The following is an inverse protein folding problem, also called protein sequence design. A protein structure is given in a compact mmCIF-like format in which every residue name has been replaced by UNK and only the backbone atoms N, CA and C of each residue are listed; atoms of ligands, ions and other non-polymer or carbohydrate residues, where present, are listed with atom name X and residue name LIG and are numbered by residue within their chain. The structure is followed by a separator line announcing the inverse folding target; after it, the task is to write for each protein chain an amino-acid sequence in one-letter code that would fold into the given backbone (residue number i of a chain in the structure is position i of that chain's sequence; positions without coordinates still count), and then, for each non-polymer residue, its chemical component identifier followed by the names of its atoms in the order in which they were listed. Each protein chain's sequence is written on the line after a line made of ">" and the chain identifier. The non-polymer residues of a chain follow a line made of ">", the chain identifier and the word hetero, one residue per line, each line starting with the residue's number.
data_IF_283266063471
#
_entry.id   IF_283266063471
#
_cell.length_a   1.000
_cell.length_b   1.000
_cell.length_c   1.000
_cell.angle_alpha   90.00
_cell.angle_beta   90.00
_cell.angle_gamma   90.00
#
_symmetry.space_group_name_H-M   'P 1'
#
loop_
_entity.id
_entity.type
_entity.pdbx_description
1 polymer ?
#
# COMPACT_ATOMS: atom_id res chain seq x y z
N UNK A 1 26.21 -1.53 6.83
CA UNK A 1 25.50 -1.53 7.51
C UNK A 1 25.00 0.18 7.25
N UNK A 2 23.53 0.47 7.10
CA UNK A 2 23.07 0.97 6.27
C UNK A 2 23.14 2.46 7.37
N UNK A 3 23.64 3.64 7.18
CA UNK A 3 23.11 4.89 8.37
C UNK A 3 22.72 5.79 7.93
N UNK A 4 21.64 6.14 8.68
CA UNK A 4 21.27 7.52 8.24
C UNK A 4 22.31 8.76 8.25
N UNK A 5 22.32 9.43 7.08
CA UNK A 5 22.84 10.80 7.05
C UNK A 5 22.23 11.71 8.19
N UNK A 6 22.86 11.78 9.28
CA UNK A 6 22.29 12.92 10.32
C UNK A 6 21.78 14.16 9.68
N UNK A 7 20.32 14.76 9.96
CA UNK A 7 19.91 15.95 9.33
C UNK A 7 19.18 16.30 8.04
N UNK A 8 19.64 14.70 7.37
CA UNK A 8 18.98 14.72 5.86
C UNK A 8 17.55 14.21 5.59
N UNK A 9 16.65 14.76 6.38
CA UNK A 9 14.99 14.36 5.49
C UNK A 9 14.92 14.40 4.39
N UNK A 10 14.66 13.82 3.48
CA UNK A 10 14.50 13.39 1.88
C UNK A 10 12.97 13.98 2.13
N UNK A 11 12.22 13.23 2.32
CA UNK A 11 10.68 13.84 2.26
C UNK A 11 10.04 13.11 3.75
N UNK A 12 9.01 13.65 3.90
CA UNK A 12 7.82 13.49 4.56
C UNK A 12 6.62 13.56 4.41
N UNK A 13 5.71 12.68 4.31
CA UNK A 13 4.36 12.41 4.37
C UNK A 13 3.71 11.83 5.20
N UNK A 14 2.68 12.08 5.18
CA UNK A 14 1.31 11.48 5.84
C UNK A 14 1.39 10.30 7.23
N UNK A 15 2.19 9.23 6.43
CA UNK A 15 2.73 8.33 7.11
C UNK A 15 3.87 7.69 7.43
N UNK A 16 4.54 8.42 6.77
CA UNK A 16 6.23 7.78 6.69
C UNK A 16 6.67 9.04 6.87
N UNK A 17 8.50 8.74 6.95
CA UNK A 17 9.84 9.89 6.64
C UNK A 17 10.67 8.87 5.93
N UNK A 18 11.06 9.62 5.40
CA UNK A 18 11.95 9.20 4.59
C UNK A 18 13.71 9.72 4.57
N UNK A 19 14.64 8.98 4.62
CA UNK A 19 15.92 9.96 5.26
C UNK A 19 16.86 9.35 4.08
N UNK A 20 17.97 10.59 3.82
CA UNK A 20 19.49 9.75 2.56
C UNK A 20 19.89 8.88 3.37
N UNK A 21 21.00 7.70 2.66
CA UNK A 21 21.62 6.98 3.72
C UNK A 21 23.18 7.21 2.82
N UNK A 22 24.01 6.93 3.71
CA UNK A 22 25.29 6.85 2.85
C UNK A 22 25.84 5.51 1.58
N UNK A 23 24.86 5.55 1.49
CA UNK A 23 25.18 4.47 -0.07
C UNK A 23 24.06 5.01 -0.77
N UNK A 24 24.36 5.40 -2.30
CA UNK A 24 24.02 5.83 -3.34
C UNK A 24 22.63 4.87 -3.52
N UNK A 25 21.27 5.16 -3.71
CA UNK A 25 20.36 4.44 -4.40
C UNK A 25 19.85 3.38 -3.22
N UNK A 26 20.30 4.31 -1.83
CA UNK A 26 19.42 3.40 -0.98
C UNK A 26 18.67 4.09 0.07
N UNK A 27 17.55 4.48 0.69
CA UNK A 27 17.13 5.32 1.40
C UNK A 27 16.24 4.50 2.48
N UNK A 28 16.19 5.29 3.92
CA UNK A 28 15.64 4.64 5.15
C UNK A 28 14.05 5.30 4.98
N UNK A 29 13.09 4.30 5.21
CA UNK A 29 12.00 4.83 5.39
C UNK A 29 11.77 4.54 7.08
N UNK A 30 10.52 5.31 8.01
CA UNK A 30 10.65 5.33 9.03
C UNK A 30 9.00 5.46 8.79
N UNK A 31 8.17 4.57 9.55
CA UNK A 31 6.58 4.44 9.79
C UNK A 31 6.15 5.10 10.65
N UNK A 32 5.16 6.23 10.68
CA UNK A 32 4.57 6.87 11.33
C UNK A 32 3.27 6.00 12.58
N UNK A 33 3.13 6.52 13.23
CA UNK A 33 1.41 6.34 13.57
C UNK A 33 0.87 7.45 13.25
N UNK A 34 0.79 8.48 12.96
CA UNK A 34 -0.03 9.37 12.01
C UNK A 34 -1.05 8.65 10.71
N UNK A 35 -2.47 8.79 11.30
CA UNK A 35 -3.48 8.48 10.39
C UNK A 35 -4.41 9.58 9.58
N UNK A 36 -4.30 9.65 8.65
CA UNK A 36 -4.79 10.59 7.69
C UNK A 36 -6.36 10.08 6.95
N UNK A 37 -7.28 10.26 6.87
CA UNK A 37 -8.06 9.96 5.65
C UNK A 37 -9.02 11.37 5.40
N UNK A 38 -9.67 10.91 4.20
CA UNK A 38 -10.12 12.50 3.15
C UNK A 38 -8.81 13.18 2.91
N UNK A 39 -8.16 12.82 2.11
CA UNK A 39 -7.34 13.88 1.93
C UNK A 39 -6.81 14.34 2.84
N UNK A 40 -6.42 14.18 4.56
CA UNK A 40 -6.09 14.95 5.43
C UNK A 40 -6.69 15.78 6.32
N UNK A 41 -8.39 16.09 5.57
CA UNK A 41 -9.04 16.64 6.72
C UNK A 41 -9.62 16.18 8.16
N UNK A 42 -9.28 14.46 8.08
CA UNK A 42 -9.23 13.78 9.14
C UNK A 42 -8.12 13.18 9.38
N UNK A 43 -7.48 13.69 11.03
CA UNK A 43 -6.12 13.45 11.59
C UNK A 43 -6.40 12.65 12.67
N UNK A 44 -5.52 12.06 13.01
CA UNK A 44 -5.20 11.22 14.53
C UNK A 44 -4.25 10.64 15.00
N UNK A 45 -3.99 9.95 15.28
CA UNK A 45 -3.44 8.48 15.58
C UNK A 45 -3.56 7.09 16.25
N UNK A 46 -3.22 5.96 15.59
CA UNK A 46 -3.39 4.80 15.85
C UNK A 46 -1.80 4.17 16.20
N UNK A 47 -1.89 4.29 17.80
CA UNK A 47 -0.59 3.42 18.00
C UNK A 47 -0.23 2.26 18.05
N UNK A 48 1.11 1.94 17.44
CA UNK A 48 1.81 1.13 17.28
C UNK A 48 1.74 0.80 15.66
N UNK A 49 0.99 1.62 14.58
CA UNK A 49 0.56 1.39 13.21
C UNK A 49 1.60 1.55 12.69
N UNK A 50 2.70 1.90 13.00
CA UNK A 50 3.87 2.35 11.95
C UNK A 50 4.95 0.89 12.64
N UNK A 51 4.68 0.59 13.44
CA UNK A 51 5.30 -0.97 13.65
C UNK A 51 4.74 -1.90 12.71
N UNK A 52 3.56 -1.75 12.88
CA UNK A 52 2.66 -3.00 12.17
C UNK A 52 3.04 -2.68 10.74
N UNK A 53 2.56 -1.40 10.17
CA UNK A 53 2.97 -1.69 8.68
C UNK A 53 4.31 -1.71 7.93
N UNK A 54 5.55 -1.51 8.66
CA UNK A 54 6.19 -1.65 8.04
C UNK A 54 6.57 -3.34 8.61
N UNK A 55 6.74 -3.88 9.47
CA UNK A 55 6.73 -5.58 9.53
C UNK A 55 5.88 -6.35 8.57
N UNK A 56 4.57 -5.91 8.56
CA UNK A 56 3.46 -6.28 7.59
C UNK A 56 4.05 -6.49 5.86
N UNK A 57 4.78 -5.07 5.56
CA UNK A 57 5.48 -4.96 4.32
C UNK A 57 6.20 -5.72 3.91
N UNK A 58 6.99 -5.54 5.53
CA UNK A 58 8.40 -6.16 5.07
C UNK A 58 8.22 -7.81 4.37
N UNK A 59 7.70 -8.23 5.55
CA UNK A 59 6.68 -9.98 5.18
C UNK A 59 6.53 -9.75 4.02
N UNK A 60 5.34 -9.11 3.47
CA UNK A 60 4.58 -9.19 2.42
C UNK A 60 5.69 -9.26 1.01
N UNK A 61 6.11 -8.14 1.16
CA UNK A 61 7.57 -7.93 0.20
C UNK A 61 8.03 -8.85 -0.17
N UNK A 62 8.53 -9.72 0.69
CA UNK A 62 9.57 -11.08 0.61
C UNK A 62 8.38 -11.96 -0.05
N UNK A 63 7.52 -12.36 0.31
CA UNK A 63 6.49 -13.25 -0.23
C UNK A 63 6.53 -13.02 -2.05
N UNK A 64 6.19 -11.33 -1.79
CA UNK A 64 6.14 -11.26 -3.84
C UNK A 64 7.42 -11.30 -4.65
N UNK A 65 8.27 -10.98 -3.80
CA UNK A 65 9.66 -11.20 -4.25
C UNK A 65 9.89 -12.88 -4.41
N UNK A 66 9.73 -13.68 -3.87
CA UNK A 66 9.65 -15.17 -4.26
C UNK A 66 8.58 -15.35 -5.63
N UNK A 67 7.68 -15.25 -5.28
CA UNK A 67 6.23 -15.11 -6.60
C UNK A 67 6.68 -14.13 -7.54
N UNK A 68 8.25 -13.31 -7.54
CA UNK A 68 8.43 -12.94 -9.32
C UNK A 68 7.97 -11.76 -9.71
N UNK A 69 7.57 -10.95 -8.50
CA UNK A 69 7.55 -9.45 -8.32
C UNK A 69 8.69 -8.27 -7.62
N UNK A 70 9.62 -7.99 -8.26
CA UNK A 70 10.64 -7.30 -8.13
C UNK A 70 9.89 -6.10 -6.67
N UNK A 71 10.51 -5.73 -5.83
CA UNK A 71 10.23 -4.76 -4.51
C UNK A 71 11.32 -3.72 -4.49
N UNK A 72 10.91 -3.02 -3.64
CA UNK A 72 12.07 -2.19 -3.72
C UNK A 72 12.85 -2.00 -2.12
N UNK A 73 12.02 -3.45 -1.02
CA UNK A 73 12.74 -3.87 -0.10
C UNK A 73 13.79 -4.43 -0.51
N UNK A 74 14.74 -4.00 0.99
CA UNK A 74 16.49 -4.07 0.99
C UNK A 74 16.04 -4.89 2.38
N UNK A 75 16.40 -4.55 3.35
CA UNK A 75 16.37 -4.59 4.72
C UNK A 75 15.39 -4.15 6.18
N UNK A 76 15.03 -4.98 6.39
CA UNK A 76 14.86 -4.41 8.19
C UNK A 76 15.59 -3.98 8.94
N UNK A 77 15.31 -2.79 9.18
CA UNK A 77 16.50 -2.31 10.16
C UNK A 77 15.63 -2.26 11.71
N UNK A 78 14.83 -1.72 12.04
CA UNK A 78 14.35 -1.48 13.21
C UNK A 78 12.31 -2.15 13.06
N UNK A 79 12.25 -1.86 14.39
CA UNK A 79 10.63 -2.93 14.24
C UNK A 79 9.56 -1.30 13.33
N UNK A 80 10.45 -0.07 13.35
CA UNK A 80 9.78 1.27 12.25
C UNK A 80 10.35 1.37 11.00
N UNK A 81 12.27 0.92 10.60
CA UNK A 81 12.58 1.66 9.92
C UNK A 81 13.06 0.43 8.82
N UNK A 82 12.53 0.55 7.80
CA UNK A 82 13.05 -0.17 6.30
C UNK A 82 14.13 0.25 5.29
N UNK A 83 15.56 0.04 5.12
CA UNK A 83 16.20 0.38 3.85
C UNK A 83 15.52 -0.68 2.73
N UNK A 84 15.38 0.83 1.93
CA UNK A 84 14.60 0.20 0.09
C UNK A 84 15.84 1.17 -0.43
N UNK A 85 15.15 0.10 -1.81
CA UNK A 85 16.08 1.22 -2.96
C UNK A 85 15.38 2.20 -3.36
N UNK A 86 15.70 3.55 -3.27
CA UNK A 86 15.58 4.53 -3.64
C UNK A 86 14.85 4.49 -5.26
N UNK A 87 13.79 4.82 -5.77
CA UNK A 87 13.01 5.47 -6.61
C UNK A 87 11.99 6.36 -7.27
N UNK A 88 12.00 7.06 -8.36
CA UNK A 88 11.06 8.35 -8.68
C UNK A 88 9.44 7.45 -8.74
N UNK A 89 8.89 7.89 -8.12
CA UNK A 89 7.60 7.30 -7.59
C UNK A 89 6.60 7.51 -9.34
N UNK A 90 6.23 6.15 -9.82
CA UNK A 90 5.00 6.13 -11.24
C UNK A 90 3.78 6.77 -10.55
N UNK A 91 3.45 8.36 -11.07
CA UNK A 91 2.40 9.31 -10.10
C UNK A 91 1.16 8.50 -10.38
N UNK A 92 1.14 7.41 -9.86
CA UNK A 92 -0.25 6.74 -10.33
C UNK A 92 -0.54 6.16 -9.23
N UNK A 93 -1.42 5.84 -8.16
CA UNK A 93 -2.11 4.97 -7.17
C UNK A 93 -2.94 3.80 -8.26
N UNK A 94 -2.37 2.61 -8.08
CA UNK A 94 -2.30 1.26 -8.27
C UNK A 94 -4.08 1.00 -7.78
N UNK A 95 -5.13 0.84 -7.93
CA UNK A 95 -5.86 0.22 -6.90
C UNK A 95 -6.80 -1.18 -7.75
N UNK A 96 -6.72 -2.06 -6.64
CA UNK A 96 -7.17 -3.33 -7.18
C UNK A 96 -8.38 -3.68 -6.38
N UNK A 97 -9.75 -4.06 -7.09
CA UNK A 97 -11.07 -4.00 -6.01
C UNK A 97 -11.40 -5.67 -6.75
N UNK A 98 -12.04 -6.78 -5.72
CA UNK A 98 -12.00 -7.89 -5.69
C UNK A 98 -13.22 -7.85 -5.27
N UNK A 99 -13.66 -7.35 -4.33
CA UNK A 99 -15.40 -7.04 -3.75
C UNK A 99 -15.15 -5.56 -3.68
N UNK A 100 -16.62 -4.62 -4.20
CA UNK A 100 -17.23 -3.83 -3.73
C UNK A 100 -17.11 -2.71 -2.78
N UNK A 101 -16.37 -1.95 -2.55
CA UNK A 101 -16.37 -1.36 -1.30
C UNK A 101 -16.20 -0.03 -1.07
N UNK A 102 -15.88 0.84 -0.22
CA UNK A 102 -15.58 2.44 -0.32
C UNK A 102 -16.06 3.32 -1.65
N UNK A 103 -15.17 3.75 -1.90
CA UNK A 103 -15.80 4.85 -3.08
C UNK A 103 -15.66 4.41 -4.15
N UNK A 104 -15.41 2.98 -4.19
CA UNK A 104 -16.34 1.96 -5.42
C UNK A 104 -17.90 2.24 -5.63
N UNK A 105 -18.23 1.31 -3.94
CA UNK A 105 -19.59 1.36 -3.43
C UNK A 105 -20.48 2.14 -3.90
N UNK A 106 -20.29 3.37 -3.71
CA UNK A 106 -20.94 5.19 -3.84
C UNK A 106 -20.91 5.34 -5.12
N UNK A 107 -19.58 5.39 -5.86
CA UNK A 107 -19.57 5.65 -7.27
C UNK A 107 -20.58 4.85 -8.02
N UNK A 108 -19.94 3.39 -8.25
CA UNK A 108 -21.15 2.66 -8.92
C UNK A 108 -22.31 2.24 -8.29
N UNK A 109 -23.16 2.58 -7.42
CA UNK A 109 -24.18 2.06 -6.95
C UNK A 109 -24.23 0.79 -6.40
N UNK A 110 -23.01 0.30 -6.07
CA UNK A 110 -22.99 -1.42 -5.99
C UNK A 110 -23.05 -1.75 -4.53
N UNK A 111 -23.79 -2.72 -4.02
CA UNK A 111 -23.75 -2.92 -2.68
C UNK A 111 -22.63 -3.26 -1.78
N UNK A 112 -21.92 -2.76 -1.06
CA UNK A 112 -20.68 -3.37 -0.15
C UNK A 112 -20.77 -4.29 0.26
N UNK A 113 -19.79 -5.26 -0.17
CA UNK A 113 -19.44 -6.36 0.19
C UNK A 113 -19.99 -7.41 -1.04
N UNK A 114 -20.42 -6.82 -2.29
CA UNK A 114 -21.10 -7.49 -3.17
C UNK A 114 -19.55 -7.93 -3.84
N UNK A 115 -18.76 -9.31 -3.67
CA UNK A 115 -18.18 -10.07 -5.12
C UNK A 115 -18.51 -9.58 -6.83
N UNK A 116 -17.09 -9.30 -7.37
CA UNK A 116 -17.10 -8.58 -8.48
C UNK A 116 -16.64 -9.65 -9.18
N UNK A 117 -16.95 -9.99 -10.48
CA UNK A 117 -17.30 -11.07 -11.54
C UNK A 117 -15.35 -11.76 -11.71
N UNK A 118 -14.70 -10.53 -11.71
CA UNK A 118 -13.09 -10.35 -12.00
C UNK A 118 -12.93 -9.15 -10.97
N UNK A 119 -11.56 -9.22 -10.64
CA UNK A 119 -10.92 -8.29 -10.11
C UNK A 119 -10.94 -6.99 -11.45
N UNK A 120 -10.80 -5.88 -10.58
CA UNK A 120 -10.77 -4.59 -11.19
C UNK A 120 -9.31 -4.05 -10.94
N UNK A 121 -8.60 -3.39 -11.81
CA UNK A 121 -7.35 -2.61 -11.67
C UNK A 121 -7.90 -1.12 -12.39
N UNK A 122 -7.83 -0.56 -11.51
CA UNK A 122 -8.18 1.00 -11.73
C UNK A 122 -7.26 2.03 -11.27
N UNK A 123 -6.67 2.85 -11.78
CA UNK A 123 -5.84 4.38 -11.62
C UNK A 123 -6.43 5.78 -11.04
N UNK A 124 -5.70 6.04 -10.19
CA UNK A 124 -5.63 7.49 -9.59
C UNK A 124 -4.29 8.21 -10.27
N UNK A 125 -4.59 9.71 -10.45
CA UNK A 125 -3.03 10.43 -10.69
C UNK A 125 -2.90 10.95 -9.28
N UNK A 126 -1.93 10.56 -8.94
CA UNK A 126 -1.29 10.74 -7.26
C UNK A 126 -1.05 12.22 -7.55
N UNK A 127 -1.90 12.76 -7.48
CA UNK A 127 -1.64 14.49 -7.01
C UNK A 127 -2.85 15.00 -5.67
N UNK A 128 -2.22 14.87 -4.92
CA UNK A 128 -2.95 15.58 -3.67
C UNK A 128 -3.75 16.90 -3.87
N UNK A 129 -3.36 17.79 -4.85
CA UNK A 129 -4.14 19.24 -4.86
C UNK A 129 -5.24 18.72 -5.63
N UNK A 130 -5.68 17.85 -6.37
CA UNK A 130 -6.82 17.42 -7.60
C UNK A 130 -7.43 16.21 -7.05
N UNK A 131 -7.31 15.82 -5.43
CA UNK A 131 -7.85 14.79 -4.64
C UNK A 131 -7.40 13.81 -5.27
N UNK A 132 -6.59 13.21 -5.92
CA UNK A 132 -5.98 12.23 -6.98
C UNK A 132 -7.17 11.45 -7.21
N UNK A 133 -7.71 12.38 -8.87
CA UNK A 133 -8.73 11.71 -9.74
C UNK A 133 -8.47 10.33 -10.43
N UNK A 134 -9.34 9.42 -10.31
CA UNK A 134 -9.55 8.57 -10.94
C UNK A 134 -9.17 8.51 -12.60
N UNK A 135 -8.20 7.67 -13.27
CA UNK A 135 -8.09 8.04 -14.43
C UNK A 135 -7.87 6.73 -15.34
N UNK A 136 -8.18 6.53 -16.34
CA UNK A 136 -7.76 5.22 -17.35
C UNK A 136 -6.06 5.57 -17.86
N UNK A 137 -5.59 4.63 -18.36
CA UNK A 137 -4.63 4.19 -19.22
C UNK A 137 -4.58 5.63 -20.33
N UNK A 138 -5.70 5.84 -21.14
CA UNK A 138 -5.77 6.83 -22.07
C UNK A 138 -5.16 8.44 -21.46
N UNK A 139 -5.36 8.70 -20.30
CA UNK A 139 -5.34 9.61 -19.49
C UNK A 139 -3.68 9.54 -19.19
N UNK A 140 -3.32 8.55 -18.80
CA UNK A 140 -2.24 8.34 -18.21
C UNK A 140 -0.88 8.81 -19.04
N UNK A 141 -1.53 7.73 -20.31
CA UNK A 141 -0.20 8.01 -21.58
C UNK A 141 -0.35 9.60 -22.07
N UNK A 142 -1.50 10.05 -21.99
CA UNK A 142 -1.84 11.38 -22.82
C UNK A 142 -1.36 12.70 -21.79
N UNK A 143 -0.74 12.08 -20.52
CA UNK A 143 -0.16 13.26 -19.65
C UNK A 143 1.08 13.30 -19.26
N UNK A 144 1.59 11.87 -19.94
CA UNK A 144 3.34 11.26 -19.72
C UNK A 144 3.24 10.73 -18.50
N UNK A 145 2.71 10.53 -18.23
CA UNK A 145 2.21 9.83 -16.60
C UNK A 145 3.22 8.37 -16.08
N UNK A 146 2.96 7.59 -17.44
CA UNK A 146 3.93 6.45 -17.21
C UNK A 146 3.62 5.98 -19.20
N UNK A 147 4.66 5.13 -19.69
CA UNK A 147 4.49 4.85 -20.93
C UNK A 147 3.74 3.93 -21.13
N UNK A 148 3.80 3.14 -22.24
CA UNK A 148 2.74 2.53 -22.82
C UNK A 148 3.32 0.12 -21.75
N UNK A 149 4.78 0.19 -21.98
CA UNK A 149 5.50 -0.33 -21.60
C UNK A 149 5.58 -0.71 -19.89
N UNK A 150 5.18 0.38 -19.14
CA UNK A 150 5.34 0.69 -17.76
C UNK A 150 3.97 0.62 -17.35
N UNK A 151 3.26 0.65 -18.09
CA UNK A 151 1.17 0.20 -17.82
C UNK A 151 1.04 -1.14 -17.73
N UNK A 152 1.54 -1.68 -18.55
CA UNK A 152 1.83 -3.18 -19.02
C UNK A 152 2.31 -3.81 -17.99
N UNK A 153 3.59 -3.28 -17.15
CA UNK A 153 4.09 -3.68 -16.50
C UNK A 153 3.21 -3.78 -15.23
N UNK A 154 3.07 -3.19 -14.90
CA UNK A 154 2.45 -2.41 -13.81
C UNK A 154 1.16 -3.38 -13.31
N UNK A 155 0.39 -3.57 -14.87
CA UNK A 155 -0.68 -4.07 -14.39
C UNK A 155 -0.55 -5.61 -14.36
N UNK A 156 0.77 -6.07 -14.97
CA UNK A 156 0.87 -7.60 -14.92
C UNK A 156 1.90 -7.66 -13.73
N UNK A 157 2.56 -6.97 -12.98
CA UNK A 157 2.75 -7.03 -11.74
C UNK A 157 1.57 -6.90 -10.34
N UNK A 158 0.54 -6.29 -10.83
CA UNK A 158 -0.44 -5.91 -10.10
C UNK A 158 -1.36 -7.16 -10.04
N UNK A 159 -1.61 -7.62 -11.31
CA UNK A 159 -2.40 -8.82 -10.81
C UNK A 159 -1.63 -10.19 -10.67
N UNK A 160 -0.33 -10.01 -10.52
CA UNK A 160 0.28 -11.31 -9.77
C UNK A 160 0.42 -11.02 -8.43
N UNK A 161 0.30 -9.57 -7.79
CA UNK A 161 0.49 -9.32 -6.45
C UNK A 161 -1.06 -9.81 -5.59
N UNK A 162 -2.10 -9.39 -6.58
CA UNK A 162 -3.64 -9.62 -6.21
C UNK A 162 -3.59 -11.25 -6.15
N UNK A 163 -3.18 -11.87 -6.94
CA UNK A 163 -3.30 -13.34 -6.68
C UNK A 163 -2.08 -13.94 -5.28
N UNK A 164 -0.82 -13.48 -5.26
CA UNK A 164 -0.45 -13.45 -3.81
C UNK A 164 -0.84 -13.39 -2.77
N UNK A 165 -1.57 -12.27 -2.49
CA UNK A 165 -2.66 -11.10 -1.58
C UNK A 165 -3.58 -12.48 -0.99
N UNK A 166 -4.61 -12.58 -1.94
CA UNK A 166 -5.82 -13.14 -1.79
C UNK A 166 -5.68 -14.40 -1.49
N UNK A 167 -4.89 -15.10 -2.23
CA UNK A 167 -4.00 -16.71 -1.24
C UNK A 167 -3.86 -16.52 0.64
N UNK A 168 -2.93 -15.76 0.26
CA UNK A 168 -2.12 -15.46 1.66
C UNK A 168 -2.93 -14.89 2.46
N UNK A 169 -3.98 -13.66 2.34
CA UNK A 169 -4.70 -13.61 3.36
C UNK A 169 -6.07 -14.23 3.83
N UNK A 170 -6.07 -15.37 3.04
CA UNK A 170 -7.46 -16.28 2.60
C UNK A 170 -6.81 -17.32 3.73
N UNK A 171 -5.57 -17.39 3.94
CA UNK A 171 -5.49 -19.32 4.45
C UNK A 171 -5.16 -18.63 6.22
N UNK A 172 -5.17 -17.48 6.85
CA UNK A 172 -5.50 -16.75 8.23
C UNK A 172 -6.79 -16.25 7.79
N UNK A 173 -7.66 -16.66 7.52
CA UNK A 173 -9.03 -16.38 7.76
C UNK A 173 -9.45 -14.69 7.08
N UNK A 174 -8.35 -14.11 6.25
CA UNK A 174 -8.60 -13.02 5.88
C UNK A 174 -9.66 -12.86 4.85
N UNK A 175 -10.21 -11.82 4.53
CA UNK A 175 -10.55 -11.63 2.81
C UNK A 175 -10.22 -10.72 2.40
N UNK A 176 -9.10 -10.41 1.64
CA UNK A 176 -9.19 -9.38 0.86
C UNK A 176 -9.84 -8.86 -0.19
N UNK A 177 -10.10 -7.17 0.35
CA UNK A 177 -11.38 -6.73 -0.45
C UNK A 177 -10.95 -6.00 -1.61
N UNK A 178 -9.92 -5.01 -1.04
CA UNK A 178 -9.42 -4.33 -2.19
C UNK A 178 -8.14 -3.96 -1.80
N UNK A 179 -7.33 -2.88 -2.46
CA UNK A 179 -6.02 -2.82 -2.06
C UNK A 179 -5.58 -1.57 -3.34
N UNK A 180 -4.69 -0.69 -2.61
CA UNK A 180 -3.80 0.35 -2.99
C UNK A 180 -2.18 0.12 -3.23
N UNK A 181 -1.64 -0.11 -4.22
CA UNK A 181 0.25 0.11 -4.12
C UNK A 181 0.42 1.13 -5.42
N UNK A 182 2.01 0.97 -4.97
CA UNK A 182 2.61 2.56 -6.12
C UNK A 182 3.44 1.41 -6.55
N UNK A 183 4.13 2.19 -7.42
CA UNK A 183 5.27 1.44 -8.42
C UNK A 183 6.22 2.74 -8.28
N UNK A 184 7.23 2.20 -8.53
CA UNK A 184 8.41 3.31 -9.01
C UNK A 184 9.17 2.48 -9.91
N UNK A 185 10.16 3.85 -10.18
CA UNK A 185 11.02 3.42 -11.54
C UNK A 185 12.81 4.06 -10.87
N UNK A 186 13.23 2.44 -10.92
CA UNK A 186 14.40 3.05 -10.51
C UNK A 186 15.76 3.59 -11.57
N UNK A 187 17.15 3.68 -11.33
CA UNK A 187 17.80 5.23 -12.22
C UNK A 187 17.87 4.47 -13.48
N UNK A 188 17.56 3.05 -13.58
CA UNK A 188 17.86 2.56 -15.30
C UNK A 188 16.42 2.11 -15.68
N UNK A 189 15.33 2.99 -15.41
CA UNK A 189 14.07 3.01 -15.66
C UNK A 189 13.11 1.61 -14.99
N UNK A 190 13.92 0.72 -14.73
CA UNK A 190 13.22 -0.43 -13.96
C UNK A 190 11.97 -0.18 -13.19
N UNK A 191 11.23 -0.86 -13.74
CA UNK A 191 9.40 -0.67 -12.47
C UNK A 191 9.86 -1.53 -11.69
N UNK A 192 9.26 -1.39 -10.42
CA UNK A 192 9.74 -2.00 -9.13
C UNK A 192 8.37 -1.89 -7.88
N UNK A 193 7.92 -2.39 -7.42
CA UNK A 193 6.83 -2.33 -6.37
C UNK A 193 7.27 -1.45 -5.32
N UNK A 194 6.69 -0.54 -4.64
CA UNK A 194 7.02 0.48 -3.82
C UNK A 194 5.88 0.72 -3.21
N UNK A 195 6.31 1.81 -2.18
CA UNK A 195 5.35 1.97 -1.05
C UNK A 195 5.05 0.93 0.34
N UNK A 196 3.67 0.53 0.44
CA UNK A 196 3.43 -0.31 1.37
C UNK A 196 2.04 -1.02 1.20
N UNK A 197 2.54 -2.34 1.54
CA UNK A 197 1.01 -3.08 1.52
C UNK A 197 0.79 -3.63 3.17
N UNK A 198 0.21 -2.71 3.37
CA UNK A 198 -0.59 -2.37 4.54
C UNK A 198 -2.25 -2.83 5.14
N UNK A 199 -2.77 -2.65 6.37
CA UNK A 199 -4.02 -2.53 7.11
C UNK A 199 -4.42 -0.80 6.60
N UNK A 200 -3.19 -0.09 6.26
CA UNK A 200 -3.25 1.13 5.77
C UNK A 200 -3.89 1.17 3.94
N UNK A 201 -2.98 0.88 3.17
CA UNK A 201 -3.73 0.55 1.96
C UNK A 201 -4.54 -0.52 1.51
N UNK A 202 -5.16 -1.35 2.54
CA UNK A 202 -5.74 -2.62 2.29
C UNK A 202 -6.63 -2.69 2.92
N UNK A 203 -8.27 -3.12 1.88
CA UNK A 203 -9.44 -3.47 3.23
C UNK A 203 -9.20 -4.63 3.31
N UNK A 204 -9.09 -5.32 4.81
CA UNK A 204 -9.24 -6.54 5.38
C UNK A 204 -9.95 -6.98 5.87
N UNK A 205 -11.38 -7.67 5.43
CA UNK A 205 -12.18 -8.72 6.37
C UNK A 205 -12.10 -9.68 6.74
N UNK A 206 -12.32 -10.00 8.15
CA UNK A 206 -12.50 -11.07 8.67
C UNK A 206 -13.69 -12.37 7.49
N UNK A 207 -13.42 -13.49 7.24
CA UNK A 207 -13.79 -14.09 6.52
C UNK A 207 -15.54 -14.56 7.31
N UNK A 208 -15.18 -15.33 8.62
CA UNK A 208 -16.61 -15.58 9.15
C UNK A 208 -17.46 -14.64 9.71
N UNK A 209 -16.89 -13.72 10.29
CA UNK A 209 -18.29 -12.16 10.50
C UNK A 209 -17.84 -10.91 9.57
N UNK A 210 -17.21 -11.01 8.59
CA UNK A 210 -16.81 -10.07 7.90
C UNK A 210 -16.78 -8.22 8.69
N UNK A 211 -16.24 -8.72 9.84
CA UNK A 211 -15.56 -7.59 10.82
C UNK A 211 -14.66 -6.72 9.85
N UNK A 212 -14.25 -5.64 9.68
CA UNK A 212 -13.41 -4.87 8.96
C UNK A 212 -12.10 -4.87 10.21
N UNK A 213 -10.70 -5.50 9.81
CA UNK A 213 -9.26 -5.74 9.90
C UNK A 213 -8.87 -4.31 9.76
N UNK A 214 -8.98 -2.93 9.26
CA UNK A 214 -8.18 -2.59 8.48
C UNK A 214 -8.81 -0.65 8.85
N UNK A 215 -8.33 0.09 8.25
CA UNK A 215 -8.24 2.19 8.49
C UNK A 215 -9.67 2.66 8.10
N UNK A 216 -10.65 1.45 8.02
CA UNK A 216 -12.00 1.56 7.55
C UNK A 216 -12.38 1.85 8.93
N UNK A 217 -11.91 1.42 9.90
CA UNK A 217 -12.17 1.44 11.49
C UNK A 217 -12.18 3.29 11.44
N UNK A 218 -11.68 3.55 11.08
CA UNK A 218 -10.47 4.42 11.68
C UNK A 218 -11.32 5.93 10.42
N UNK A 219 -11.48 5.90 9.66
CA UNK A 219 -12.36 6.52 8.77
C UNK A 219 -13.66 6.49 8.98
N UNK A 220 -14.14 5.66 9.12
CA UNK A 220 -16.05 5.56 10.14
C UNK A 220 -16.14 5.59 11.27
N UNK A 221 -15.59 6.06 12.27
CA UNK A 221 -15.38 6.34 13.36
C UNK A 221 -15.73 4.96 14.01
N UNK A 222 -15.50 3.75 13.73
CA UNK A 222 -15.73 2.39 14.52
C UNK A 222 -15.38 2.01 15.83
N UNK A 223 -14.57 2.31 16.07
CA UNK A 223 -13.74 2.43 17.12
C UNK A 223 -12.64 0.77 17.18
N UNK A 224 -11.95 0.46 17.71
CA UNK A 224 -11.62 -0.59 18.11
C UNK A 224 -10.07 -1.04 16.31
N UNK A 225 -9.40 0.27 16.60
CA UNK A 225 -8.69 0.64 15.17
C UNK A 225 -7.68 -0.52 15.41
N UNK A 226 -6.73 -0.25 16.80
CA UNK A 226 -5.68 -0.49 17.03
C UNK A 226 -5.73 -2.09 17.44
N UNK A 227 -6.69 -2.78 18.00
CA UNK A 227 -7.42 -4.10 18.27
C UNK A 227 -7.25 -4.75 16.49
N UNK A 228 -8.33 -4.03 15.70
CA UNK A 228 -8.22 -5.05 14.36
C UNK A 228 -6.55 -4.80 14.02
N UNK A 229 -5.77 -4.00 14.14
CA UNK A 229 -4.32 -3.67 13.86
C UNK A 229 -3.37 -4.93 13.74
N UNK A 230 -3.48 -5.14 15.36
CA UNK A 230 -3.19 -6.17 16.08
C UNK A 230 -3.34 -7.69 15.87
N UNK A 231 -5.00 -7.43 15.89
CA UNK A 231 -5.12 -9.14 15.08
C UNK A 231 -4.90 -9.19 13.73
N UNK A 232 -4.57 -8.64 12.74
CA UNK A 232 -4.13 -8.43 11.25
C UNK A 232 -2.46 -9.23 11.74
N UNK A 233 -1.65 -8.87 12.85
CA UNK A 233 -0.17 -8.66 13.37
C UNK A 233 -0.52 -10.76 13.41
N UNK A 234 -1.39 -10.50 14.03
CA UNK A 234 -0.97 -11.77 15.48
C UNK A 234 -1.57 -13.00 14.35
N UNK A 235 -2.25 -12.96 13.33
CA UNK A 235 -3.24 -13.54 12.29
C UNK A 235 -1.93 -14.21 11.39
N UNK A 236 -1.06 -12.83 10.61
CA UNK A 236 0.08 -13.44 10.33
C UNK A 236 1.30 -13.83 10.90
N UNK A 237 1.74 -13.15 12.33
CA UNK A 237 3.00 -13.79 12.82
C UNK A 237 2.98 -14.73 14.11
N UNK A 238 1.56 -14.85 14.24
CA UNK A 238 1.21 -15.95 15.62
C UNK A 238 1.29 -15.55 16.72
N UNK A 239 1.47 -14.31 16.92
CA UNK A 239 2.17 -13.51 18.48
C UNK A 239 0.74 -12.71 18.97
#
# INVERSE_FOLDING_TARGET
>A
EFRRVLFRSMYEGKAKKVYATNQEGIVIVDYKDDATAFNGEKKGTIVGKGVINNKMSNYIMKQLEAAGVPTHLVEELSDRETAVKKVSIVPLEVIVRNVAAGSFSKRMGVEEGKALLRPIIEFSYKCDELNDPFINDDYALALGLATEEEIKTIKTYTAKVNEVLKEFFLKIGIRLIDFKIEFGRLADGTIILADEISPDTCRLWDVKTNEKLDKDRFRRDMGGTEEAYQEVMHRIFGE
#
